data_IF_304958350121
#
_entry.id   IF_304958350121
#
_cell.length_a   1.000
_cell.length_b   1.000
_cell.length_c   1.000
_cell.angle_alpha   90.00
_cell.angle_beta   90.00
_cell.angle_gamma   90.00
#
_symmetry.space_group_name_H-M   'P 1'
#
loop_
_entity.id
_entity.type
_entity.pdbx_description
1 polymer ?
#
# COMPACT_ATOMS: atom_id res chain seq x y z
N UNK A 1 1.67 -21.70 38.16
CA UNK A 1 0.87 -20.74 37.56
C UNK A 1 0.86 -19.54 37.07
N UNK A 2 1.88 -19.72 35.98
CA UNK A 2 2.81 -19.28 35.11
C UNK A 2 2.78 -18.48 33.90
N UNK A 3 2.07 -19.54 33.03
CA UNK A 3 1.69 -19.92 31.61
C UNK A 3 0.39 -18.58 31.12
N UNK A 4 -0.37 -18.02 32.36
CA UNK A 4 -0.94 -16.99 31.48
C UNK A 4 -0.54 -15.72 31.38
N UNK A 5 0.69 -15.08 32.60
CA UNK A 5 0.93 -14.22 32.47
C UNK A 5 1.99 -13.76 30.91
N UNK A 6 2.80 -15.10 30.78
CA UNK A 6 3.52 -14.96 29.41
C UNK A 6 2.71 -15.24 28.15
N UNK A 7 1.65 -15.56 28.32
CA UNK A 7 0.41 -16.01 27.12
C UNK A 7 -0.24 -14.30 26.95
N UNK A 8 -0.39 -13.88 27.93
CA UNK A 8 -0.67 -12.41 28.03
C UNK A 8 -0.03 -11.70 26.75
N UNK A 9 1.55 -11.61 27.26
CA UNK A 9 2.33 -10.35 26.96
C UNK A 9 2.42 -10.68 25.68
N UNK A 10 2.58 -12.61 25.32
CA UNK A 10 2.89 -13.15 23.91
C UNK A 10 2.06 -12.62 22.98
N UNK A 11 0.43 -12.50 23.43
CA UNK A 11 -0.72 -12.23 22.44
C UNK A 11 -0.35 -10.45 22.60
N UNK A 12 -0.03 -9.77 23.21
CA UNK A 12 -0.03 -8.28 23.10
C UNK A 12 1.05 -7.86 22.11
N UNK A 13 2.22 -8.34 22.33
CA UNK A 13 3.27 -8.27 21.34
C UNK A 13 3.03 -8.58 19.95
N UNK A 14 2.75 -9.55 19.67
CA UNK A 14 2.17 -9.89 18.59
C UNK A 14 0.91 -9.61 17.94
N UNK A 15 0.41 -8.09 18.82
CA UNK A 15 -0.92 -7.61 18.27
C UNK A 15 -0.50 -6.04 17.70
N UNK A 16 0.90 -5.85 18.59
CA UNK A 16 1.56 -4.54 18.47
C UNK A 16 2.40 -5.04 17.06
N UNK A 17 2.81 -5.93 16.30
CA UNK A 17 3.97 -6.31 15.75
C UNK A 17 3.11 -6.26 14.44
N UNK A 18 1.71 -7.00 14.31
CA UNK A 18 0.57 -6.89 13.54
C UNK A 18 0.22 -5.67 12.98
N UNK A 19 -0.16 -5.02 14.18
CA UNK A 19 -0.12 -3.14 14.28
C UNK A 19 0.82 -2.68 12.82
N UNK A 20 1.82 -2.58 13.26
CA UNK A 20 2.84 -1.98 12.82
C UNK A 20 3.41 -2.62 11.56
N UNK A 21 3.19 -3.61 11.16
CA UNK A 21 3.17 -3.80 9.97
C UNK A 21 2.53 -3.76 9.05
N UNK A 22 1.14 -3.69 9.39
CA UNK A 22 -0.51 -2.85 9.03
C UNK A 22 0.06 -1.97 8.22
N UNK A 23 0.18 -1.17 9.39
CA UNK A 23 0.20 0.08 8.95
C UNK A 23 1.61 0.80 8.22
N UNK A 24 2.18 -0.12 8.04
CA UNK A 24 3.49 0.05 7.16
C UNK A 24 3.16 0.08 5.58
N UNK A 25 2.24 -1.61 5.15
CA UNK A 25 1.30 -1.59 3.77
C UNK A 25 1.06 -0.84 3.78
N UNK A 26 0.09 -0.71 4.85
CA UNK A 26 -1.29 0.78 3.71
C UNK A 26 -0.42 1.53 3.27
N UNK A 27 0.57 2.05 4.29
CA UNK A 27 1.47 3.62 4.15
C UNK A 27 1.98 3.46 2.64
N UNK A 28 2.40 1.93 2.36
CA UNK A 28 3.24 2.18 1.11
C UNK A 28 2.35 1.99 0.10
N UNK A 29 1.01 1.44 0.17
CA UNK A 29 -0.14 1.18 -0.97
C UNK A 29 -0.44 2.69 -1.36
N UNK A 30 -0.89 3.16 -0.25
CA UNK A 30 -1.38 4.60 -0.28
C UNK A 30 -0.35 5.72 -1.12
N UNK A 31 0.99 5.87 -0.71
CA UNK A 31 2.00 6.60 -1.23
C UNK A 31 2.58 5.91 -2.59
N UNK A 32 2.55 4.75 -3.34
CA UNK A 32 2.43 4.29 -4.64
C UNK A 32 1.24 4.43 -5.22
N UNK A 33 0.24 4.83 -4.91
CA UNK A 33 -1.06 5.41 -5.50
C UNK A 33 -1.20 6.71 -5.90
N UNK A 34 -0.68 7.39 -4.79
CA UNK A 34 -0.87 8.83 -4.65
C UNK A 34 0.73 9.20 -6.28
N UNK A 35 1.61 8.39 -6.04
CA UNK A 35 2.81 8.87 -6.88
C UNK A 35 2.09 8.74 -8.34
N UNK A 36 1.56 7.86 -8.75
CA UNK A 36 1.24 6.69 -10.04
C UNK A 36 0.24 7.69 -10.53
N UNK A 37 -0.94 8.11 -9.43
CA UNK A 37 -2.20 9.35 -9.91
C UNK A 37 -0.96 10.54 -10.37
N UNK A 38 0.15 10.98 -9.67
CA UNK A 38 0.49 12.19 -10.36
C UNK A 38 1.22 12.05 -11.47
N UNK A 39 1.85 11.29 -10.96
CA UNK A 39 2.65 10.58 -12.77
C UNK A 39 1.48 11.15 -14.08
N UNK A 40 0.56 9.72 -14.18
CA UNK A 40 -0.27 9.97 -14.68
C UNK A 40 -0.92 11.37 -15.15
N UNK A 41 -1.47 12.07 -14.19
CA UNK A 41 -1.47 13.61 -14.64
C UNK A 41 -0.65 15.01 -14.94
N UNK A 42 0.84 13.98 -15.12
CA UNK A 42 1.80 15.13 -15.31
C UNK A 42 2.01 14.09 -17.13
N UNK A 43 1.25 12.96 -17.79
CA UNK A 43 0.91 12.94 -18.79
C UNK A 43 2.43 11.68 -19.43
N UNK A 44 2.93 11.42 -17.53
CA UNK A 44 3.65 10.13 -18.13
C UNK A 44 3.38 8.51 -18.43
N UNK A 45 3.74 7.71 -19.34
CA UNK A 45 3.03 6.85 -20.13
C UNK A 45 2.95 5.80 -18.58
N UNK A 46 2.08 4.48 -18.79
CA UNK A 46 1.41 3.88 -17.94
C UNK A 46 2.97 3.08 -17.67
N UNK A 47 3.06 2.36 -18.79
CA UNK A 47 4.27 1.59 -18.80
C UNK A 47 4.95 1.70 -18.03
N UNK A 48 5.98 3.45 -18.44
CA UNK A 48 7.17 3.53 -17.57
C UNK A 48 6.41 3.74 -15.90
N UNK A 49 5.39 3.90 -15.66
CA UNK A 49 5.10 4.54 -14.06
C UNK A 49 4.80 2.94 -12.91
N UNK A 50 4.16 1.87 -14.43
CA UNK A 50 4.67 0.37 -13.30
C UNK A 50 5.97 -0.49 -13.28
N UNK A 51 6.51 0.18 -14.53
CA UNK A 51 7.89 -0.20 -13.91
C UNK A 51 9.09 0.62 -12.59
N UNK A 52 8.77 1.98 -12.93
CA UNK A 52 9.54 2.97 -11.66
C UNK A 52 8.99 2.60 -10.84
N UNK A 53 7.74 2.59 -10.03
CA UNK A 53 7.25 2.42 -8.80
C UNK A 53 6.91 0.65 -8.16
N UNK A 54 7.52 -0.67 -9.78
CA UNK A 54 7.34 -1.40 -9.20
C UNK A 54 5.67 -1.76 -8.77
N UNK A 55 4.92 -1.43 -9.91
CA UNK A 55 3.26 -1.18 -9.70
C UNK A 55 2.68 -2.72 -10.75
N UNK A 56 1.86 -3.19 -10.79
CA UNK A 56 1.52 -3.78 -12.11
C UNK A 56 0.43 -2.83 -12.77
N UNK A 57 0.90 -3.20 -13.96
CA UNK A 57 0.77 -2.05 -15.37
C UNK A 57 -1.12 -2.23 -15.16
N UNK A 58 -1.66 -3.27 -15.15
CA UNK A 58 -3.20 -3.11 -14.58
C UNK A 58 -3.41 -2.48 -13.68
N UNK A 59 -2.96 -2.33 -12.73
CA UNK A 59 -3.54 -1.34 -11.70
C UNK A 59 -3.22 0.22 -12.04
N UNK A 60 -1.98 0.32 -12.62
CA UNK A 60 -1.52 1.62 -12.93
C UNK A 60 -3.28 2.17 -14.21
N UNK A 61 -3.24 1.05 -14.68
CA UNK A 61 -4.42 1.32 -16.04
C UNK A 61 -5.13 1.88 -15.10
N UNK A 62 -5.73 0.77 -14.45
CA UNK A 62 -7.32 1.08 -13.73
C UNK A 62 -7.10 2.41 -12.83
N UNK A 63 -6.07 3.25 -12.12
CA UNK A 63 -6.23 4.07 -11.88
C UNK A 63 -6.14 5.40 -12.79
N UNK A 64 -5.99 5.37 -14.51
CA UNK A 64 -5.92 5.89 -14.80
C UNK A 64 -7.14 6.29 -15.73
N UNK A 65 -7.69 4.97 -15.52
CA UNK A 65 -9.06 4.73 -15.98
C UNK A 65 -10.16 5.34 -15.33
N UNK A 66 -10.31 5.62 -13.35
CA UNK A 66 -10.01 6.37 -12.25
C UNK A 66 -10.30 7.73 -12.65
N UNK A 67 -9.16 8.11 -13.46
CA UNK A 67 -8.91 9.44 -13.04
C UNK A 67 -9.65 10.36 -14.26
N UNK A 68 -9.48 9.42 -15.52
CA UNK A 68 -10.64 9.84 -16.70
C UNK A 68 -12.09 9.74 -16.47
N UNK A 69 -12.65 8.84 -15.69
CA UNK A 69 -14.10 8.66 -15.11
C UNK A 69 -14.55 9.63 -14.31
N UNK A 70 -13.58 10.61 -13.65
CA UNK A 70 -13.47 11.60 -12.73
C UNK A 70 -13.58 12.64 -13.02
N UNK A 71 -13.40 13.43 -14.79
CA UNK A 71 -13.37 14.41 -15.87
C UNK A 71 -14.67 14.67 -16.00
#
# INVERSE_FOLDING_TARGET
MWDRQIDSLEVSYATLVTAREEGREEGREEGLIYSARNFLRSGFPADVIAENLNLPLERVLQLQNELNANT
#
